data_IF_490611450204
#
_entry.id   IF_490611450204
#
_cell.length_a   1.000
_cell.length_b   1.000
_cell.length_c   1.000
_cell.angle_alpha   90.00
_cell.angle_beta   90.00
_cell.angle_gamma   90.00
#
_symmetry.space_group_name_H-M   'P 1'
#
loop_
_entity.id
_entity.type
_entity.pdbx_description
1 polymer ?
#
# COMPACT_ATOMS: atom_id res chain seq x y z
N UNK A 1 11.04 20.92 -1.62
CA UNK A 1 9.83 19.96 -2.10
C UNK A 1 9.11 18.99 -1.59
N UNK A 2 7.59 19.39 -1.47
CA UNK A 2 6.87 18.75 -0.29
C UNK A 2 6.80 17.07 -0.55
N UNK A 3 7.43 16.43 0.33
CA UNK A 3 7.62 15.18 0.30
C UNK A 3 5.80 14.15 0.43
N UNK A 4 5.66 13.49 -0.34
CA UNK A 4 4.14 13.36 -0.32
C UNK A 4 4.15 11.48 -0.13
N UNK A 5 3.93 11.12 0.98
CA UNK A 5 3.74 9.77 1.16
C UNK A 5 2.51 9.32 1.02
N UNK A 6 2.06 7.79 -0.01
CA UNK A 6 1.37 7.55 0.16
C UNK A 6 1.40 6.16 1.26
N UNK A 7 -0.05 5.75 1.47
CA UNK A 7 -0.19 4.31 2.23
C UNK A 7 -0.96 3.74 1.42
N UNK A 8 -0.88 2.27 1.77
CA UNK A 8 -1.67 1.68 0.82
C UNK A 8 -2.34 0.58 1.90
N UNK A 9 -3.19 0.32 2.76
CA UNK A 9 -3.91 -0.18 3.65
C UNK A 9 -4.91 0.00 4.30
N UNK A 10 -5.35 -1.08 4.85
CA UNK A 10 -7.16 -0.99 5.68
C UNK A 10 -6.24 -0.40 7.60
N UNK A 11 -5.32 -0.89 7.29
CA UNK A 11 -4.65 -0.32 9.09
C UNK A 11 -3.56 0.21 9.19
N UNK A 12 -3.69 1.61 9.29
CA UNK A 12 -2.89 3.04 9.20
C UNK A 12 -2.88 3.20 11.09
N UNK A 13 -2.03 2.35 11.73
CA UNK A 13 -1.92 2.94 12.96
C UNK A 13 -1.73 4.12 13.33
N UNK A 14 -1.76 4.78 14.55
CA UNK A 14 -1.58 5.82 14.96
C UNK A 14 -0.18 6.05 15.07
N UNK A 15 0.62 5.59 15.32
CA UNK A 15 2.16 5.32 15.98
C UNK A 15 2.54 5.59 14.49
N UNK A 16 1.96 4.53 13.19
CA UNK A 16 2.86 4.56 11.72
C UNK A 16 2.71 5.79 11.38
N UNK A 17 1.44 6.28 11.31
CA UNK A 17 0.83 7.61 11.29
C UNK A 17 1.86 8.94 11.50
N UNK A 18 2.12 8.18 12.79
CA UNK A 18 2.77 9.71 12.94
C UNK A 18 4.19 9.57 13.05
N UNK A 19 4.85 8.00 12.91
CA UNK A 19 6.44 8.19 12.04
C UNK A 19 6.13 8.79 10.92
N UNK A 20 5.49 8.51 9.87
CA UNK A 20 5.26 9.20 8.97
C UNK A 20 5.24 10.23 8.26
N UNK A 21 4.47 11.38 9.29
CA UNK A 21 3.97 12.55 9.47
C UNK A 21 5.54 13.45 9.55
N UNK A 22 6.44 12.84 10.55
CA UNK A 22 7.61 13.14 11.18
C UNK A 22 8.55 13.19 9.84
N UNK A 23 8.43 12.67 8.67
CA UNK A 23 9.51 12.07 7.21
C UNK A 23 8.63 12.70 6.37
N UNK A 24 7.33 13.00 6.31
CA UNK A 24 6.80 13.25 4.93
C UNK A 24 5.95 14.58 5.49
N UNK A 25 5.72 15.89 4.55
CA UNK A 25 4.83 16.59 4.27
C UNK A 25 4.00 16.11 4.43
N UNK A 26 3.09 15.31 3.67
CA UNK A 26 1.40 14.53 3.30
C UNK A 26 1.75 13.37 3.42
N UNK A 27 0.73 13.17 3.72
CA UNK A 27 0.17 11.88 4.05
C UNK A 27 -0.96 11.29 3.62
N UNK A 28 -1.05 10.98 2.66
CA UNK A 28 -2.50 9.97 2.09
C UNK A 28 -2.80 8.87 1.81
N UNK A 29 -3.67 8.26 2.97
CA UNK A 29 -3.99 6.83 2.82
C UNK A 29 -4.95 6.33 2.03
N UNK A 30 -5.28 5.60 1.51
CA UNK A 30 -6.02 4.37 0.73
C UNK A 30 -5.90 3.08 1.52
N UNK A 31 -7.11 3.46 1.72
CA UNK A 31 -8.09 2.53 2.71
C UNK A 31 -9.45 1.87 1.86
N UNK A 32 -9.81 0.60 1.87
CA UNK A 32 -10.72 0.28 1.37
C UNK A 32 -12.28 0.46 2.96
N UNK A 33 -11.59 0.75 3.99
CA UNK A 33 -12.65 0.90 5.45
C UNK A 33 -12.69 2.18 5.47
N UNK A 34 -13.83 2.25 6.06
CA UNK A 34 -14.28 3.51 6.45
C UNK A 34 -14.47 3.42 8.05
N UNK A 35 -13.20 3.11 8.67
CA UNK A 35 -12.77 3.40 9.89
C UNK A 35 -12.01 5.18 9.77
N UNK A 36 -13.03 5.83 10.73
CA UNK A 36 -11.99 7.18 10.86
C UNK A 36 -10.88 7.15 11.76
N UNK A 37 -9.98 7.25 10.93
CA UNK A 37 -8.84 7.70 11.82
C UNK A 37 -8.84 9.33 12.18
N UNK A 38 -8.93 9.49 13.78
CA UNK A 38 -9.11 10.86 14.04
C UNK A 38 -7.34 11.15 13.94
N UNK A 39 -7.22 11.59 13.08
CA UNK A 39 -5.47 12.24 12.50
C UNK A 39 -5.78 13.16 11.57
N UNK A 40 -6.44 14.21 11.84
CA UNK A 40 -6.88 15.61 11.17
C UNK A 40 -5.77 15.44 10.09
N UNK A 41 -4.56 15.18 10.38
CA UNK A 41 -3.21 15.83 9.38
C UNK A 41 -2.99 14.51 8.29
N UNK A 42 -3.49 13.62 8.15
CA UNK A 42 -3.56 12.83 7.40
C UNK A 42 -5.36 12.63 5.81
N UNK A 43 -4.80 12.83 4.86
CA UNK A 43 -5.24 13.05 4.24
C UNK A 43 -5.80 11.71 3.35
N UNK A 44 -7.25 11.08 3.34
CA UNK A 44 -8.10 9.87 3.05
C UNK A 44 -8.30 9.85 1.65
N UNK A 45 -7.60 8.77 1.03
CA UNK A 45 -8.42 8.57 -0.42
C UNK A 45 -9.34 6.82 -0.41
N UNK A 46 -10.59 7.04 -0.35
CA UNK A 46 -11.25 5.29 0.07
C UNK A 46 -11.87 5.02 -1.46
N UNK A 47 -10.70 3.80 -1.30
CA UNK A 47 -10.90 2.88 -2.86
C UNK A 47 -10.97 1.46 -2.56
N UNK A 48 -11.64 0.82 -3.19
CA UNK A 48 -11.16 -0.61 -3.38
C UNK A 48 -10.61 -0.85 -3.93
N UNK A 49 -9.02 -1.69 -3.91
CA UNK A 49 -8.13 -1.59 -5.32
C UNK A 49 -8.63 -3.09 -5.53
N UNK A 50 -9.68 -3.88 -4.95
CA UNK A 50 -9.72 -5.06 -5.47
C UNK A 50 -10.85 -5.17 -6.92
N UNK A 51 -10.65 -3.52 -7.06
CA UNK A 51 -12.19 -3.23 -7.96
C UNK A 51 -11.70 -2.50 -9.17
N UNK A 52 -12.38 -2.38 -10.53
CA UNK A 52 -12.02 -1.73 -11.84
C UNK A 52 -11.98 -0.23 -11.56
N UNK A 53 -13.05 -0.06 -10.83
CA UNK A 53 -13.35 1.54 -10.60
C UNK A 53 -11.92 2.17 -9.19
N UNK A 54 -11.81 1.52 -7.99
CA UNK A 54 -10.50 2.04 -7.44
C UNK A 54 -9.59 1.87 -8.04
N UNK A 55 -9.40 1.16 -8.92
CA UNK A 55 -7.95 1.06 -9.53
C UNK A 55 -7.73 2.08 -10.55
N UNK A 56 -8.91 2.78 -11.45
CA UNK A 56 -8.54 4.03 -12.06
C UNK A 56 -9.00 4.99 -11.24
N UNK A 57 -9.33 5.27 -10.06
CA UNK A 57 -9.72 6.24 -9.70
C UNK A 57 -7.82 6.27 -8.88
N UNK A 58 -7.63 5.99 -8.32
CA UNK A 58 -6.27 5.08 -7.75
C UNK A 58 -5.39 6.07 -9.12
N UNK A 59 -5.27 5.26 -10.30
CA UNK A 59 -4.23 5.97 -11.00
C UNK A 59 -4.81 7.62 -11.54
N UNK A 60 -5.80 7.77 -11.81
CA UNK A 60 -6.20 9.28 -11.68
C UNK A 60 -5.84 10.03 -10.87
N UNK A 61 -6.03 10.25 -9.07
CA UNK A 61 -5.13 10.31 -8.26
C UNK A 61 -3.60 10.90 -8.27
N UNK A 62 -2.72 9.61 -8.91
CA UNK A 62 -1.40 9.52 -9.32
C UNK A 62 -1.02 10.47 -10.68
N UNK A 63 -2.29 11.01 -11.00
CA UNK A 63 -1.94 11.94 -12.37
C UNK A 63 -1.91 13.58 -11.94
N UNK A 64 -3.03 13.44 -10.66
CA UNK A 64 -3.43 14.58 -10.59
C UNK A 64 -2.44 15.28 -9.15
N UNK A 65 -2.04 13.99 -8.58
CA UNK A 65 -1.15 14.67 -7.49
C UNK A 65 0.25 14.79 -7.82
N UNK A 66 0.84 15.36 -6.48
CA UNK A 66 2.38 15.09 -6.76
C UNK A 66 3.08 13.89 -6.78
N UNK A 67 3.57 13.16 -7.60
CA UNK A 67 4.04 12.27 -7.67
C UNK A 67 4.43 11.29 -6.43
N UNK A 68 4.53 10.60 -5.81
CA UNK A 68 5.01 10.17 -4.16
C UNK A 68 6.49 9.40 -4.19
N UNK A 69 6.62 10.02 -3.55
CA UNK A 69 8.85 9.28 -3.36
C UNK A 69 8.26 8.53 -2.59
N UNK A 70 7.86 8.07 -1.94
CA UNK A 70 7.62 6.34 -0.75
C UNK A 70 6.57 6.16 -0.43
N UNK A 71 6.07 4.77 -0.88
CA UNK A 71 4.87 4.26 -0.67
C UNK A 71 4.86 2.94 0.07
N UNK A 72 4.10 3.04 1.07
CA UNK A 72 4.21 1.79 1.89
C UNK A 72 2.83 1.26 1.45
N UNK A 73 2.93 -0.48 1.53
CA UNK A 73 2.01 -0.99 1.20
C UNK A 73 1.63 -2.18 1.94
N UNK A 74 0.55 -2.67 2.93
CA UNK A 74 0.02 -3.53 3.25
C UNK A 74 -0.18 -4.56 2.80
N UNK A 75 0.50 -5.81 2.94
CA UNK A 75 0.21 -7.28 2.71
C UNK A 75 -0.89 -7.77 3.92
N UNK A 76 -1.70 -7.36 3.50
CA UNK A 76 -2.88 -8.09 4.47
C UNK A 76 -3.32 -10.02 4.66
N UNK A 77 -3.00 -10.04 5.79
CA UNK A 77 -3.63 -11.58 5.92
C UNK A 77 -4.69 -11.87 5.55
N UNK A 78 -5.05 -13.08 4.52
CA UNK A 78 -6.50 -13.35 4.08
C UNK A 78 -7.12 -13.88 5.28
N UNK A 79 -8.66 -13.91 5.03
CA UNK A 79 -9.53 -13.81 5.59
C UNK A 79 -10.26 -12.79 7.00
N UNK A 80 -8.79 -11.68 7.26
CA UNK A 80 -8.70 -11.00 8.20
C UNK A 80 -9.02 -9.86 7.83
N UNK A 81 -10.28 -9.48 8.08
CA UNK A 81 -11.14 -7.72 7.98
C UNK A 81 -11.28 -7.51 9.58
N UNK A 82 -11.09 -6.32 9.69
CA UNK A 82 -11.10 -5.17 10.89
C UNK A 82 -12.45 -4.78 10.33
N UNK A 83 -13.28 -4.81 10.44
CA UNK A 83 -14.40 -3.79 9.73
C UNK A 83 -15.36 -4.73 11.32
N UNK A 84 -16.39 -4.39 11.85
CA UNK A 84 -17.52 -4.68 12.60
C UNK A 84 -18.62 -5.05 11.85
N UNK A 85 -18.65 -5.15 10.50
CA UNK A 85 -19.16 -6.02 9.43
C UNK A 85 -18.51 -7.14 9.50
N UNK A 86 -19.19 -8.37 10.03
CA UNK A 86 -19.01 -9.93 9.90
C UNK A 86 -18.67 -10.12 8.64
N UNK A 87 -18.33 -9.77 7.25
CA UNK A 87 -18.12 -10.25 5.95
C UNK A 87 -16.20 -10.69 5.79
N UNK A 88 -16.35 -11.84 5.99
CA UNK A 88 -15.06 -12.46 5.52
C UNK A 88 -14.51 -12.56 3.61
N UNK A 89 -13.37 -11.45 3.90
CA UNK A 89 -13.34 -11.32 2.52
C UNK A 89 -13.02 -13.13 1.18
N UNK A 90 -13.85 -12.75 0.09
CA UNK A 90 -13.88 -13.82 -0.68
C UNK A 90 -12.38 -13.91 -0.92
N UNK A 91 -11.84 -15.40 -0.94
CA UNK A 91 -10.14 -15.69 -2.14
C UNK A 91 -10.35 -15.08 -3.33
N UNK A 92 -11.38 -14.73 -4.02
CA UNK A 92 -11.34 -13.61 -5.17
C UNK A 92 -10.98 -12.59 -5.07
N UNK A 93 -11.81 -12.07 -4.14
CA UNK A 93 -11.36 -10.13 -3.25
C UNK A 93 -10.09 -9.76 -3.03
N UNK A 94 -10.05 -10.94 -2.12
CA UNK A 94 -8.05 -10.93 -1.79
C UNK A 94 -7.44 -10.72 -3.14
N UNK A 95 -7.48 -11.69 -3.45
CA UNK A 95 -6.36 -11.78 -4.81
C UNK A 95 -6.38 -10.58 -5.78
N UNK A 96 -7.86 -9.95 -6.25
CA UNK A 96 -7.64 -8.60 -6.92
C UNK A 96 -7.38 -7.53 -6.30
N UNK A 97 -7.65 -7.48 -5.19
CA UNK A 97 -7.02 -6.89 -4.69
C UNK A 97 -5.46 -6.24 -4.05
N UNK A 98 -4.95 -7.71 -3.08
CA UNK A 98 -3.54 -8.03 -3.07
C UNK A 98 -2.65 -8.22 -4.27
N UNK A 99 -3.05 -8.80 -4.77
CA UNK A 99 -2.27 -9.29 -6.56
C UNK A 99 -2.39 -7.99 -7.29
N UNK A 100 -3.97 -8.30 -7.89
CA UNK A 100 -3.87 -7.32 -9.11
C UNK A 100 -4.11 -5.44 -8.74
N UNK A 101 -4.83 -5.63 -7.61
CA UNK A 101 -4.87 -3.61 -7.62
C UNK A 101 -3.18 -3.75 -6.76
N UNK A 102 -2.26 -4.23 -6.21
CA UNK A 102 -1.22 -3.80 -5.69
C UNK A 102 -0.27 -3.50 -7.08
N UNK A 103 -0.12 -4.82 -8.00
CA UNK A 103 0.67 -4.63 -9.02
C UNK A 103 0.51 -3.35 -9.64
N UNK A 104 -0.97 -3.15 -10.24
CA UNK A 104 -1.61 -2.30 -10.67
C UNK A 104 -0.83 -0.65 -10.45
N UNK A 105 -0.65 -0.75 -8.97
CA UNK A 105 -0.76 0.38 -8.52
C UNK A 105 0.71 0.99 -8.71
N UNK A 106 1.43 -0.44 -7.95
CA UNK A 106 2.95 -0.61 -8.04
C UNK A 106 3.81 -0.02 -9.75
N UNK A 107 2.77 -0.61 -10.42
CA UNK A 107 3.52 -0.14 -12.16
C UNK A 107 3.21 0.92 -12.34
N UNK A 108 2.11 1.97 -11.92
CA UNK A 108 1.86 3.22 -12.48
C UNK A 108 2.59 3.85 -11.53
N UNK A 109 2.71 3.63 -9.89
CA UNK A 109 3.55 4.46 -9.64
C UNK A 109 5.01 4.49 -9.93
N UNK A 110 5.55 4.20 -10.35
CA UNK A 110 6.88 3.29 -10.79
C UNK A 110 6.83 4.13 -12.47
N UNK A 111 6.00 4.22 -13.24
CA UNK A 111 6.03 4.83 -14.67
C UNK A 111 5.79 6.34 -14.25
N UNK A 112 5.57 6.81 -13.13
CA UNK A 112 5.77 8.01 -12.50
C UNK A 112 6.70 8.13 -12.55
N UNK A 113 7.03 8.02 -11.49
CA UNK A 113 8.48 7.74 -10.39
C UNK A 113 9.40 6.96 -10.89
N UNK A 114 10.77 6.73 -11.58
CA UNK A 114 11.37 5.30 -11.51
C UNK A 114 12.44 5.63 -10.39
N UNK A 115 12.77 6.70 -9.47
CA UNK A 115 13.10 6.58 -8.24
C UNK A 115 12.36 6.55 -7.08
N UNK A 116 11.24 5.24 -6.89
CA UNK A 116 10.42 5.34 -6.10
C UNK A 116 10.58 4.50 -4.66
N UNK A 117 10.59 4.57 -3.91
CA UNK A 117 10.95 3.91 -2.58
C UNK A 117 9.36 3.30 -2.47
N UNK A 118 9.10 1.80 -2.55
CA UNK A 118 8.21 1.03 -2.32
C UNK A 118 8.47 0.06 -1.13
N UNK A 119 7.86 -0.24 0.07
CA UNK A 119 8.06 -0.86 1.14
C UNK A 119 6.94 -1.32 1.21
N UNK A 120 6.74 -2.96 1.16
CA UNK A 120 5.82 -3.98 1.53
C UNK A 120 5.92 -4.10 3.21
N UNK A 121 4.64 -3.69 3.52
CA UNK A 121 4.26 -4.27 4.93
C UNK A 121 3.66 -5.46 4.98
N UNK A 122 4.61 -6.71 5.48
CA UNK A 122 4.27 -7.93 5.69
C UNK A 122 3.74 -8.32 6.97
N UNK A 123 2.65 -9.15 6.42
CA UNK A 123 1.75 -9.38 7.87
C UNK A 123 2.68 -10.12 8.99
N UNK A 124 2.45 -10.37 10.55
CA UNK A 124 3.18 -11.12 11.52
C UNK A 124 2.63 -12.52 10.65
N UNK A 125 1.61 -13.28 11.00
CA UNK A 125 0.74 -13.97 10.78
C UNK A 125 0.65 -14.45 9.39
N UNK A 126 1.39 -15.25 8.52
CA UNK A 126 1.63 -15.27 7.13
C UNK A 126 0.68 -16.85 7.31
N UNK A 127 -0.44 -16.64 6.69
CA UNK A 127 -1.59 -18.03 6.32
C UNK A 127 -0.92 -18.55 4.94
N UNK A 128 -1.05 -19.10 3.90
CA UNK A 128 -0.73 -19.94 2.90
C UNK A 128 -1.14 -18.79 1.92
N UNK A 129 -1.95 -18.18 1.49
CA UNK A 129 -2.20 -16.96 0.81
C UNK A 129 -1.01 -15.65 1.04
N UNK A 130 -1.22 -15.27 2.09
CA UNK A 130 -0.24 -14.69 2.31
C UNK A 130 1.31 -14.21 2.04
N UNK A 131 1.74 -16.11 2.47
CA UNK A 131 2.77 -16.26 1.89
C UNK A 131 3.52 -15.77 0.70
N UNK A 132 2.08 -16.52 0.05
CA UNK A 132 1.91 -16.58 -1.70
C UNK A 132 2.33 -14.84 -2.52
N UNK A 133 1.31 -13.86 -1.50
CA UNK A 133 1.12 -12.89 -2.18
C UNK A 133 2.57 -12.22 -1.58
N UNK A 134 3.33 -12.37 -0.26
CA UNK A 134 4.87 -11.78 0.06
C UNK A 134 5.91 -12.42 -1.57
N UNK A 135 5.60 -14.04 -1.61
CA UNK A 135 7.04 -14.55 -2.50
C UNK A 135 6.37 -13.82 -4.07
N UNK A 136 5.40 -13.90 -4.33
CA UNK A 136 4.83 -12.69 -5.67
C UNK A 136 5.73 -11.55 -5.18
N UNK A 137 5.63 -10.59 -4.76
CA UNK A 137 5.91 -9.41 -4.83
C UNK A 137 7.49 -9.15 -4.75
N UNK A 138 8.78 -10.20 -3.88
CA UNK A 138 9.43 -10.44 -3.68
C UNK A 138 10.40 -10.88 -5.17
N UNK A 139 9.29 -11.79 -5.77
CA UNK A 139 9.72 -11.93 -7.26
C UNK A 139 9.86 -11.23 -8.23
N UNK A 140 8.65 -10.77 -8.03
CA UNK A 140 8.39 -9.57 -9.40
C UNK A 140 9.66 -8.09 -8.74
N UNK A 141 9.65 -8.45 -7.64
CA UNK A 141 10.23 -6.50 -7.22
C UNK A 141 11.82 -7.16 -7.36
N UNK A 142 12.19 -8.08 -7.58
CA UNK A 142 13.99 -8.89 -7.90
C UNK A 142 14.17 -8.23 -9.97
N UNK A 143 12.75 -8.38 -10.22
CA UNK A 143 12.51 -7.82 -11.68
C UNK A 143 12.39 -6.69 -12.52
N UNK A 144 11.83 -5.95 -11.20
CA UNK A 144 11.61 -4.38 -11.66
C UNK A 144 12.93 -3.63 -10.90
N UNK A 145 14.07 -4.25 -10.15
CA UNK A 145 15.19 -4.04 -9.51
C UNK A 145 15.73 -3.88 -10.88
N UNK A 146 16.12 -4.99 -11.91
CA UNK A 146 16.86 -4.56 -13.21
C UNK A 146 15.76 -3.54 -14.47
N UNK A 147 14.63 -3.94 -14.46
CA UNK A 147 14.05 -2.78 -15.59
C UNK A 147 14.33 -0.92 -14.48
N UNK A 148 14.03 -0.84 -13.42
CA UNK A 148 14.22 0.10 -12.86
C UNK A 148 14.91 0.38 -11.91
N UNK A 149 16.47 0.28 -11.56
CA UNK A 149 17.94 0.31 -11.16
C UNK A 149 17.64 1.20 -9.71
N UNK A 150 16.85 2.85 -10.59
CA UNK A 150 16.81 3.54 -9.21
C UNK A 150 15.50 3.24 -8.09
N UNK A 151 14.56 2.86 -8.29
CA UNK A 151 13.40 1.76 -7.52
C UNK A 151 14.10 1.50 -6.24
N UNK A 152 13.84 1.35 -5.34
CA UNK A 152 14.12 0.82 -3.90
C UNK A 152 12.82 -0.05 -3.46
N UNK A 153 13.22 -1.75 -3.50
CA UNK A 153 11.74 -2.12 -2.65
C UNK A 153 12.42 -2.70 -1.42
N UNK A 154 11.53 -2.40 0.08
CA UNK A 154 11.67 -3.09 0.71
C UNK A 154 10.45 -4.16 1.42
N UNK A 155 10.75 -4.99 2.26
CA UNK A 155 9.74 -5.64 2.92
C UNK A 155 10.32 -5.74 4.37
N UNK A 156 8.78 -5.22 5.13
CA UNK A 156 9.48 -4.94 6.54
C UNK A 156 8.45 -6.03 7.53
N UNK A 157 8.30 -6.41 8.37
CA UNK A 157 7.22 -7.64 9.15
C UNK A 157 6.75 -6.35 9.97
N UNK A 158 5.39 -6.19 10.01
CA UNK A 158 4.05 -5.46 10.96
C UNK A 158 4.53 -5.09 12.28
N UNK A 159 4.54 -4.07 12.67
CA UNK A 159 5.49 -3.69 13.85
C UNK A 159 6.57 -3.39 13.79
N UNK A 160 6.98 -3.30 12.77
CA UNK A 160 8.54 -2.79 12.63
C UNK A 160 8.71 -1.31 12.21
N UNK A 161 9.84 -0.83 13.16
CA UNK A 161 9.53 0.66 12.02
C UNK A 161 9.90 0.97 10.83
N UNK A 162 9.39 1.46 10.69
CA UNK A 162 9.40 1.97 8.70
C UNK A 162 11.09 2.53 8.50
N UNK A 163 11.19 1.72 7.78
CA UNK A 163 12.58 2.71 7.36
C UNK A 163 11.83 3.78 6.57
N UNK A 164 12.31 5.20 7.00
CA UNK A 164 11.79 6.09 6.33
C UNK A 164 12.76 7.24 5.53
#
# INVERSE_FOLDING_TARGET
>A
MRTTCLYIGDRLSFDTAMQLLMTHDKVVWVTVSDIDLEIDAVDRLSLHLGSIEGQARLLDWFRQADTPRSIFCELSTFGYIETESSEVRSATDYLQTQIVGVTRALEAALSLNPALMWSFICPLENDVWSRACEDYFRALSEGLSVAAPEAQFTFVSDGQLLVV
#
